data_IF_402363268063
#
_entry.id   IF_402363268063
#
_cell.length_a   1.000
_cell.length_b   1.000
_cell.length_c   1.000
_cell.angle_alpha   90.00
_cell.angle_beta   90.00
_cell.angle_gamma   90.00
#
_symmetry.space_group_name_H-M   'P 1'
#
loop_
_entity.id
_entity.type
_entity.pdbx_description
1 polymer ?
#
# COMPACT_ATOMS: atom_id res chain seq x y z
N UNK A 1 0.90 -9.41 8.55
CA UNK A 1 -0.02 -9.60 8.57
C UNK A 1 -0.77 -9.69 7.27
N UNK A 2 -1.44 -10.19 6.00
CA UNK A 2 -1.67 -9.85 4.88
C UNK A 2 -2.84 -11.06 4.50
N UNK A 3 -3.40 -10.52 3.84
CA UNK A 3 -4.35 -11.48 3.29
C UNK A 3 -3.87 -12.04 2.00
N UNK A 4 -4.17 -13.43 1.58
CA UNK A 4 -3.67 -14.21 0.05
C UNK A 4 -3.98 -13.68 -0.66
N UNK A 5 -5.31 -12.65 -1.08
CA UNK A 5 -5.61 -12.27 -2.45
C UNK A 5 -6.04 -10.96 -2.22
N UNK A 6 -5.22 -10.38 -1.69
CA UNK A 6 -4.96 -9.15 -1.65
C UNK A 6 -4.71 -8.04 -2.76
N UNK A 7 -5.68 -7.70 -3.52
CA UNK A 7 -6.19 -6.57 -4.49
C UNK A 7 -5.13 -5.88 -4.67
N UNK A 8 -4.21 -5.57 -4.16
CA UNK A 8 -3.54 -4.21 -4.16
C UNK A 8 -1.59 -4.14 -5.32
N UNK A 9 -2.04 -3.44 -6.19
CA UNK A 9 -0.62 -3.37 -6.57
C UNK A 9 -0.19 -1.84 -6.49
N UNK A 10 1.24 -2.10 -6.02
CA UNK A 10 2.46 -1.07 -6.05
C UNK A 10 2.85 -0.44 -7.67
N UNK A 11 2.58 0.38 -7.49
CA UNK A 11 3.24 1.51 -8.86
C UNK A 11 4.09 2.32 -8.62
N UNK A 12 5.78 2.20 -8.89
CA UNK A 12 6.60 3.19 -8.58
C UNK A 12 6.58 4.34 -10.38
N UNK A 13 6.01 5.49 -10.11
CA UNK A 13 5.83 6.50 -11.48
C UNK A 13 7.03 7.70 -11.07
N UNK A 14 7.25 7.58 -12.31
CA UNK A 14 8.58 8.52 -12.86
C UNK A 14 8.12 9.67 -13.59
N UNK A 15 8.34 10.88 -12.65
CA UNK A 15 7.90 12.21 -13.11
C UNK A 15 9.45 12.61 -14.15
N UNK A 16 8.34 13.22 -15.12
CA UNK A 16 9.70 13.99 -16.31
C UNK A 16 10.71 14.86 -15.28
N UNK A 17 10.84 15.49 -14.44
CA UNK A 17 11.84 15.65 -13.22
C UNK A 17 12.98 15.00 -12.44
N UNK A 18 12.17 13.84 -12.85
CA UNK A 18 13.36 12.73 -12.44
C UNK A 18 13.02 11.83 -10.97
N UNK A 19 11.98 12.84 -10.43
CA UNK A 19 11.36 12.54 -9.01
C UNK A 19 10.33 10.89 -8.94
N UNK A 20 10.45 10.06 -8.45
CA UNK A 20 9.42 8.81 -8.07
C UNK A 20 8.48 9.40 -7.32
N UNK A 21 7.42 8.58 -7.65
CA UNK A 21 6.01 8.64 -6.59
C UNK A 21 5.41 6.90 -6.39
N UNK A 22 5.26 6.86 -5.65
CA UNK A 22 4.64 5.56 -5.24
C UNK A 22 3.10 5.63 -5.11
N UNK A 23 2.44 4.33 -5.77
CA UNK A 23 1.09 4.76 -5.92
C UNK A 23 0.18 3.09 -5.08
N UNK A 24 -0.67 2.83 -4.38
CA UNK A 24 -0.97 1.80 -4.42
C UNK A 24 -2.49 1.50 -4.97
N UNK A 25 -2.71 0.72 -5.98
CA UNK A 25 -4.12 0.93 -6.26
C UNK A 25 -4.61 -0.42 -6.26
N UNK A 26 -6.17 -0.42 -6.03
CA UNK A 26 -6.92 -1.45 -6.52
C UNK A 26 -7.16 -1.63 -8.18
N UNK A 27 -7.44 -3.09 -8.66
CA UNK A 27 -7.94 -2.68 -9.93
C UNK A 27 -8.74 -2.05 -10.45
N UNK A 28 -9.92 -1.44 -10.08
CA UNK A 28 -10.90 -0.55 -10.45
C UNK A 28 -10.04 0.66 -10.58
N UNK A 29 -8.89 1.37 -9.63
CA UNK A 29 -8.52 2.10 -9.49
C UNK A 29 -7.42 2.32 -10.72
N UNK A 30 -6.90 1.66 -11.41
CA UNK A 30 -6.00 1.14 -12.64
C UNK A 30 -6.29 1.87 -13.22
N UNK A 31 -7.79 1.86 -13.40
CA UNK A 31 -8.48 2.24 -14.88
C UNK A 31 -8.70 3.82 -15.09
N UNK A 32 -8.75 4.17 -13.78
CA UNK A 32 -8.74 5.72 -14.52
C UNK A 32 -7.57 6.39 -14.22
N UNK A 33 -7.40 6.67 -15.98
CA UNK A 33 -5.95 7.73 -15.92
C UNK A 33 -5.69 8.72 -15.44
N UNK A 34 -6.47 9.66 -14.52
CA UNK A 34 -6.16 10.20 -13.60
C UNK A 34 -5.13 9.96 -12.65
N UNK A 35 -4.92 9.08 -11.82
CA UNK A 35 -3.65 8.21 -11.23
C UNK A 35 -2.46 8.41 -11.77
N UNK A 36 -2.15 8.13 -13.18
CA UNK A 36 -0.65 8.19 -13.81
C UNK A 36 -0.76 9.73 -15.02
N UNK A 37 -0.93 10.93 -14.30
CA UNK A 37 -1.24 12.46 -14.68
C UNK A 37 -0.54 12.94 -13.63
N UNK A 38 0.70 14.13 -13.67
CA UNK A 38 1.17 14.57 -13.00
C UNK A 38 -0.16 15.88 -12.44
N UNK A 39 -0.69 16.27 -11.68
CA UNK A 39 -1.69 17.29 -11.07
C UNK A 39 -0.80 18.63 -11.51
N UNK A 40 -0.12 18.97 -11.32
CA UNK A 40 0.60 20.50 -11.57
C UNK A 40 0.91 20.62 -12.76
N UNK A 41 1.60 19.57 -13.86
CA UNK A 41 1.98 19.90 -15.36
C UNK A 41 1.15 19.50 -15.81
N UNK A 42 0.67 18.58 -15.60
CA UNK A 42 -0.48 18.14 -16.35
C UNK A 42 0.22 17.11 -17.56
N UNK A 43 0.90 16.57 -17.26
CA UNK A 43 1.73 15.11 -17.97
C UNK A 43 1.59 13.89 -17.41
N UNK A 44 1.72 12.95 -18.49
CA UNK A 44 1.27 11.10 -17.97
C UNK A 44 2.76 11.12 -17.38
N UNK A 45 2.73 10.30 -16.15
CA UNK A 45 3.81 9.70 -15.46
C UNK A 45 3.98 8.31 -16.00
N UNK A 46 5.06 8.20 -16.03
CA UNK A 46 5.98 7.20 -16.55
C UNK A 46 5.96 5.87 -15.56
N UNK A 47 4.82 4.59 -15.97
CA UNK A 47 5.70 3.66 -15.08
C UNK A 47 6.24 2.67 -15.06
N UNK A 48 7.67 2.98 -14.06
CA UNK A 48 8.92 2.25 -14.37
C UNK A 48 9.16 1.01 -13.54
N UNK A 49 7.89 0.66 -12.34
CA UNK A 49 7.78 0.00 -11.85
C UNK A 49 6.34 -0.64 -11.55
N UNK A 50 5.80 -1.93 -11.67
CA UNK A 50 4.26 -2.48 -11.15
C UNK A 50 4.59 -3.97 -10.53
N UNK A 51 4.30 -3.78 -9.07
CA UNK A 51 4.43 -5.52 -8.27
C UNK A 51 3.12 -5.45 -7.52
N UNK A 52 2.47 -6.68 -7.45
CA UNK A 52 1.54 -7.18 -6.34
C UNK A 52 2.39 -6.44 -4.95
N UNK A 53 1.54 -6.30 -4.21
CA UNK A 53 2.29 -5.22 -2.95
C UNK A 53 2.02 -6.48 -2.01
N UNK A 54 1.41 -7.80 -2.06
CA UNK A 54 2.17 -9.07 -1.27
C UNK A 54 3.30 -9.91 -1.53
N UNK A 55 3.30 -9.52 -3.22
CA UNK A 55 4.83 -9.94 -4.15
C UNK A 55 6.27 -8.95 -3.20
N UNK A 56 5.33 -7.52 -2.90
CA UNK A 56 6.59 -6.73 -2.62
C UNK A 56 7.21 -7.20 -1.42
N UNK A 57 5.37 -7.11 -0.35
CA UNK A 57 6.17 -7.71 1.26
C UNK A 57 6.92 -8.78 1.10
N UNK A 58 6.48 -10.00 0.55
CA UNK A 58 7.72 -11.16 0.51
C UNK A 58 8.80 -11.29 -0.13
N UNK A 59 9.12 -9.79 -0.89
CA UNK A 59 10.83 -9.78 -1.20
C UNK A 59 11.54 -8.85 -0.04
N UNK A 60 10.45 -7.75 0.66
CA UNK A 60 11.12 -7.15 1.82
C UNK A 60 10.73 -6.82 2.59
N UNK A 61 9.98 -7.87 3.41
CA UNK A 61 10.08 -8.46 5.09
C UNK A 61 10.88 -8.30 5.67
N UNK A 62 12.06 -8.98 4.97
CA UNK A 62 13.17 -9.02 6.08
C UNK A 62 14.03 -7.58 6.10
N UNK A 63 13.87 -6.94 5.21
CA UNK A 63 14.38 -5.56 5.28
C UNK A 63 14.09 -4.83 6.49
N UNK A 64 12.90 -4.87 6.79
CA UNK A 64 12.21 -4.15 8.00
C UNK A 64 12.40 -5.11 9.32
N UNK A 65 12.71 -6.49 9.38
CA UNK A 65 13.16 -6.98 10.71
C UNK A 65 11.76 -7.69 11.22
N UNK A 66 10.88 -7.66 10.35
CA UNK A 66 9.30 -8.12 10.41
C UNK A 66 9.26 -9.31 10.23
N UNK A 67 7.95 -10.17 10.73
CA UNK A 67 7.82 -11.67 10.06
C UNK A 67 6.38 -11.51 9.38
N UNK A 68 6.62 -11.71 8.01
CA UNK A 68 5.44 -11.69 7.35
C UNK A 68 4.44 -13.07 7.57
N UNK A 69 3.54 -12.59 7.71
CA UNK A 69 2.10 -13.74 7.78
C UNK A 69 1.03 -13.87 6.89
N UNK A 70 1.53 -14.83 6.12
CA UNK A 70 -0.22 -14.67 4.79
C UNK A 70 -0.98 -15.08 5.66
N UNK A 71 -2.64 -14.48 5.77
CA UNK A 71 -3.63 -15.58 6.32
C UNK A 71 -4.79 -15.03 4.63
N UNK A 72 -5.63 -16.47 5.07
CA UNK A 72 -7.24 -16.52 4.34
C UNK A 72 -8.09 -16.48 4.78
N UNK A 73 -9.54 -16.21 4.44
CA UNK A 73 -10.27 -15.34 5.12
C UNK A 73 -11.46 -16.91 4.90
N UNK A 74 -10.99 -18.08 5.12
CA UNK A 74 -11.86 -19.48 5.84
C UNK A 74 -11.98 -19.53 7.09
N UNK A 75 -10.97 -19.01 8.35
CA UNK A 75 -11.35 -19.22 9.37
C UNK A 75 -12.80 -17.43 9.92
N UNK A 76 -13.34 -17.48 10.90
CA UNK A 76 -13.74 -16.58 11.38
C UNK A 76 -12.94 -15.61 11.24
N UNK A 77 -12.11 -15.03 12.02
CA UNK A 77 -11.19 -14.77 12.43
C UNK A 77 -10.09 -13.74 11.44
N UNK A 78 -9.82 -14.62 10.27
CA UNK A 78 -9.59 -14.43 9.23
C UNK A 78 -10.72 -13.82 8.04
N UNK A 79 -11.70 -14.47 7.92
CA UNK A 79 -13.24 -13.43 7.31
C UNK A 79 -12.92 -11.76 8.10
N UNK A 80 -12.78 -11.85 9.54
CA UNK A 80 -12.71 -10.46 9.72
C UNK A 80 -11.91 -9.43 9.79
N UNK A 81 -10.78 -10.52 9.87
CA UNK A 81 -9.53 -9.95 9.52
C UNK A 81 -9.58 -9.44 7.91
N UNK A 82 -9.89 -9.82 6.91
CA UNK A 82 -10.23 -9.69 5.71
C UNK A 82 -10.85 -8.03 5.23
N UNK A 83 -12.17 -8.60 5.94
CA UNK A 83 -13.37 -7.75 5.72
C UNK A 83 -12.97 -6.25 6.91
N UNK A 84 -12.87 -6.66 7.68
CA UNK A 84 -12.96 -5.48 8.57
C UNK A 84 -11.46 -4.48 8.45
N UNK A 85 -10.65 -5.13 8.73
CA UNK A 85 -9.34 -5.04 7.96
C UNK A 85 -8.86 -4.22 6.91
N UNK A 86 -9.74 -4.74 6.08
CA UNK A 86 -8.86 -4.34 4.44
C UNK A 86 -8.03 -5.18 4.16
N UNK A 87 -7.31 -6.32 4.68
CA UNK A 87 -6.83 -7.15 4.64
C UNK A 87 -5.23 -7.31 4.58
N UNK A 88 -4.46 -5.90 4.99
CA UNK A 88 -3.37 -6.13 5.54
C UNK A 88 -3.67 -5.42 7.11
N UNK A 89 -2.64 -5.66 7.45
CA UNK A 89 -2.42 -5.20 8.89
C UNK A 89 -0.88 -5.66 9.76
N UNK A 90 -0.71 -5.16 10.93
CA UNK A 90 0.59 -5.53 11.41
C UNK A 90 0.72 -5.45 13.02
N UNK A 91 1.35 -5.88 13.75
CA UNK A 91 1.63 -6.40 15.15
C UNK A 91 2.87 -5.57 15.50
N UNK A 92 2.84 -4.69 16.43
CA UNK A 92 3.82 -3.69 16.61
C UNK A 92 4.47 -4.85 18.28
N UNK A 93 5.51 -4.34 18.35
CA UNK A 93 6.93 -5.05 18.95
C UNK A 93 6.36 -3.91 20.63
N UNK A 94 5.79 -2.86 20.59
CA UNK A 94 5.60 -2.38 21.25
C UNK A 94 4.66 -1.25 21.01
N UNK A 95 4.34 -0.58 22.25
CA UNK A 95 3.33 0.50 22.35
C UNK A 95 3.57 2.08 21.14
N UNK A 96 3.15 2.22 20.58
CA UNK A 96 3.08 3.70 19.54
C UNK A 96 2.25 4.38 19.99
N UNK A 97 2.90 5.84 20.47
CA UNK A 97 2.28 6.63 20.47
C UNK A 97 1.86 7.39 19.03
N UNK A 98 0.97 7.46 18.77
CA UNK A 98 0.33 7.74 17.43
C UNK A 98 -0.20 9.52 17.66
N UNK A 99 -0.27 10.11 18.86
CA UNK A 99 -0.58 11.30 18.81
C UNK A 99 0.65 12.24 18.49
N UNK A 100 1.84 12.18 18.26
CA UNK A 100 2.62 12.57 18.06
C UNK A 100 2.41 13.73 16.82
N UNK A 101 2.11 15.02 16.75
CA UNK A 101 2.28 15.72 15.43
C UNK A 101 3.06 15.20 14.16
N UNK A 102 3.93 14.61 14.10
CA UNK A 102 4.64 14.13 13.15
C UNK A 102 3.39 12.91 12.30
N UNK A 103 3.08 12.20 12.86
CA UNK A 103 1.93 11.21 12.29
C UNK A 103 0.35 11.79 11.75
N UNK A 104 0.11 13.04 12.37
CA UNK A 104 -1.04 13.65 11.62
C UNK A 104 -1.15 14.05 10.26
N UNK A 105 0.42 14.83 9.97
CA UNK A 105 0.47 15.31 8.32
C UNK A 105 0.76 14.34 7.47
N UNK A 106 0.59 13.22 7.77
CA UNK A 106 0.91 12.09 6.53
C UNK A 106 -0.07 11.13 6.43
N UNK A 107 -0.69 10.76 7.45
CA UNK A 107 -2.09 10.18 7.10
C UNK A 107 -3.09 11.29 7.06
N UNK A 108 -3.40 12.26 7.20
CA UNK A 108 -4.11 13.55 6.37
C UNK A 108 -4.48 13.01 4.87
N UNK A 109 -3.27 12.65 4.51
CA UNK A 109 -3.27 12.53 2.41
C UNK A 109 -3.70 11.34 1.99
N UNK A 110 -4.24 10.73 3.04
CA UNK A 110 -4.83 8.78 2.77
C UNK A 110 -6.29 8.82 3.14
N UNK A 111 -7.21 9.98 2.46
CA UNK A 111 -8.44 10.10 2.06
C UNK A 111 -9.20 8.71 1.18
N UNK A 112 -10.02 8.04 2.12
CA UNK A 112 -10.65 7.31 1.45
C UNK A 112 -11.27 7.02 0.67
#
# INVERSE_FOLDING_TARGET
>A
IVWENLDIVRYVLRNPNGENKILYLKPEQTKDKSFFINKETGMELEVEEQMQLLEWFANNYKNFGTNLQIVTDRSQEGSQFCKGFGGIGGLLRYKLDLQSHDFDDEFNDINY
#
